data_IF_631754618403
#
_entry.id   IF_631754618403
#
_cell.length_a   1.000
_cell.length_b   1.000
_cell.length_c   1.000
_cell.angle_alpha   90.00
_cell.angle_beta   90.00
_cell.angle_gamma   90.00
#
_symmetry.space_group_name_H-M   'P 1'
#
loop_
_entity.id
_entity.type
_entity.pdbx_description
1 polymer ?
#
# COMPACT_ATOMS: atom_id res chain seq x y z
N UNK A 1 2.61 -11.42 6.69
CA UNK A 1 3.42 -10.09 6.70
C UNK A 1 3.51 -9.58 5.78
N UNK A 2 2.63 -8.30 5.32
CA UNK A 2 2.86 -7.77 3.93
C UNK A 2 3.99 -7.03 3.61
N UNK A 3 4.28 -7.06 2.75
CA UNK A 3 5.66 -5.77 2.34
C UNK A 3 6.06 -5.11 3.25
N UNK A 4 5.46 -4.17 3.27
CA UNK A 4 5.35 -2.88 3.47
C UNK A 4 5.39 -2.67 5.71
N UNK A 5 6.04 -3.90 6.51
CA UNK A 5 6.44 -4.29 7.62
C UNK A 5 7.37 -3.93 8.31
N UNK A 6 8.48 -3.16 7.45
CA UNK A 6 9.59 -2.72 7.87
C UNK A 6 9.83 -2.05 9.05
N UNK A 7 10.25 -1.90 9.79
CA UNK A 7 10.43 -0.67 11.10
C UNK A 7 12.45 -0.41 10.54
N UNK A 8 12.81 1.18 11.08
CA UNK A 8 14.04 1.75 10.72
C UNK A 8 14.77 0.81 11.72
N UNK A 9 16.03 0.19 11.44
CA UNK A 9 16.44 -0.14 12.56
C UNK A 9 16.35 -1.27 12.87
N UNK A 10 15.01 -2.25 12.69
CA UNK A 10 14.43 -3.42 13.05
C UNK A 10 15.08 -4.66 12.66
N UNK A 11 15.85 -4.86 11.01
CA UNK A 11 16.57 -5.67 10.94
C UNK A 11 17.76 -5.32 9.96
N UNK A 12 18.76 -6.20 9.45
CA UNK A 12 19.53 -5.84 8.05
C UNK A 12 18.95 -6.60 7.29
N UNK A 13 19.34 -5.09 6.33
CA UNK A 13 18.01 -4.53 4.96
C UNK A 13 17.10 -3.81 5.06
N UNK A 14 16.52 -3.28 7.02
CA UNK A 14 15.31 -2.88 6.81
C UNK A 14 15.62 -1.17 6.25
N UNK A 15 16.81 -0.80 6.45
CA UNK A 15 16.90 0.62 5.98
C UNK A 15 16.80 0.65 4.69
N UNK A 16 17.65 0.02 3.69
CA UNK A 16 17.74 -0.11 2.42
C UNK A 16 16.29 -0.24 1.44
N UNK A 17 15.38 -1.23 2.07
CA UNK A 17 13.62 -1.43 2.12
C UNK A 17 12.98 -0.09 2.00
N UNK A 18 13.66 0.58 3.27
CA UNK A 18 12.51 1.67 3.41
C UNK A 18 12.82 2.74 2.47
N UNK A 19 14.50 2.48 2.20
CA UNK A 19 14.41 3.68 1.17
C UNK A 19 13.91 3.42 -0.25
N UNK A 20 14.19 2.33 -0.59
CA UNK A 20 13.92 1.78 -1.81
C UNK A 20 11.69 2.30 -1.71
N UNK A 21 11.16 1.77 -0.91
CA UNK A 21 9.54 1.91 -0.24
C UNK A 21 9.12 3.77 -0.28
N UNK A 22 10.11 4.27 0.29
CA UNK A 22 9.60 5.43 0.98
C UNK A 22 8.97 5.32 2.25
N UNK A 23 8.20 4.44 2.75
CA UNK A 23 7.79 4.20 4.02
C UNK A 23 7.93 3.58 5.27
N UNK A 24 8.00 4.03 6.09
CA UNK A 24 8.44 2.74 7.42
C UNK A 24 7.04 2.50 8.35
N UNK A 25 6.55 0.90 8.67
CA UNK A 25 5.89 0.96 9.32
C UNK A 25 5.53 1.17 10.83
N UNK A 26 4.46 1.66 11.14
CA UNK A 26 4.70 2.09 12.59
C UNK A 26 4.20 1.15 13.34
N UNK A 27 2.77 0.64 13.15
CA UNK A 27 1.56 -0.84 14.23
C UNK A 27 0.81 -0.89 12.82
N UNK A 28 -0.03 -1.70 13.75
CA UNK A 28 -1.51 -2.47 12.74
C UNK A 28 -1.90 -2.86 14.28
N UNK A 29 -3.03 -2.42 14.43
CA UNK A 29 -4.44 -3.23 15.05
C UNK A 29 -4.67 -4.62 15.02
N UNK A 30 -4.97 -5.84 16.09
CA UNK A 30 -5.06 -6.86 15.59
C UNK A 30 -6.44 -7.35 14.21
N UNK A 31 -6.39 -7.87 13.41
CA UNK A 31 -7.21 -8.07 12.24
C UNK A 31 -8.33 -7.73 12.35
N UNK A 32 -8.92 -6.84 11.51
CA UNK A 32 -10.10 -5.84 11.91
C UNK A 32 -10.38 -5.51 10.98
N UNK A 33 -12.13 -5.14 10.60
CA UNK A 33 -12.54 -4.77 9.52
C UNK A 33 -12.10 -3.00 8.87
N UNK A 34 -11.39 -3.01 7.60
CA UNK A 34 -10.34 -1.82 6.81
C UNK A 34 -11.58 -1.48 5.91
N UNK A 35 -11.63 -0.34 5.56
CA UNK A 35 -12.28 0.06 4.04
C UNK A 35 -11.41 0.93 3.59
N UNK A 36 -11.08 0.38 2.11
CA UNK A 36 -9.94 1.03 1.64
C UNK A 36 -10.34 1.76 0.30
N UNK A 37 -10.22 3.16 0.04
CA UNK A 37 -10.92 4.20 -0.63
C UNK A 37 -9.71 4.76 -1.05
N UNK A 38 -10.24 4.17 -3.11
CA UNK A 38 -9.32 5.62 -3.73
C UNK A 38 -9.17 6.90 -3.54
N UNK A 39 -8.08 7.58 -3.90
CA UNK A 39 -7.89 9.29 -3.52
C UNK A 39 -7.35 9.41 -4.58
N UNK A 40 -7.35 10.80 -4.70
CA UNK A 40 -6.64 11.38 -6.04
C UNK A 40 -7.48 11.44 -7.18
N UNK A 41 -6.45 12.14 -8.46
CA UNK A 41 -6.78 11.27 -9.91
C UNK A 41 -5.87 10.39 -10.07
N UNK A 42 -5.49 8.96 -9.81
CA UNK A 42 -4.45 8.40 -9.92
C UNK A 42 -5.65 7.65 -11.65
N UNK A 43 -4.64 7.17 -12.17
CA UNK A 43 -5.29 5.64 -13.31
C UNK A 43 -5.38 4.89 -12.71
N UNK A 44 -4.35 4.06 -11.49
CA UNK A 44 -4.51 3.08 -11.15
C UNK A 44 -5.59 2.87 -10.21
N UNK A 45 -6.21 3.70 -9.97
CA UNK A 45 -7.76 3.28 -9.39
C UNK A 45 -9.27 3.35 -10.17
N UNK A 46 -8.50 3.70 -11.43
CA UNK A 46 -9.70 3.32 -12.93
C UNK A 46 -10.57 2.18 -12.74
N UNK A 47 -11.77 2.29 -12.08
CA UNK A 47 -12.48 1.42 -12.11
C UNK A 47 -12.37 0.23 -11.32
N UNK A 48 -11.90 1.06 -9.73
CA UNK A 48 -11.73 0.46 -8.87
C UNK A 48 -12.45 1.21 -7.62
N UNK A 49 -13.97 0.41 -6.97
CA UNK A 49 -14.55 0.91 -6.08
C UNK A 49 -14.04 1.28 -4.71
N UNK A 50 -14.85 1.51 -3.73
CA UNK A 50 -14.06 1.27 -2.60
C UNK A 50 -14.68 -0.15 -1.80
N UNK A 51 -13.60 -0.65 -0.97
CA UNK A 51 -14.06 -1.94 -0.64
C UNK A 51 -13.17 -1.86 0.58
N UNK A 52 -14.24 -3.02 1.23
CA UNK A 52 -13.93 -3.09 2.92
C UNK A 52 -12.91 -4.51 2.97
N UNK A 53 -12.14 -5.00 3.61
CA UNK A 53 -11.48 -6.51 4.17
C UNK A 53 -11.10 -6.90 5.45
N UNK A 54 -11.53 -7.59 5.78
CA UNK A 54 -10.68 -8.02 7.11
C UNK A 54 -9.56 -8.49 7.32
N UNK A 55 -8.96 -7.26 7.69
CA UNK A 55 -6.64 -7.48 7.11
C UNK A 55 -5.97 -7.22 8.34
N UNK A 56 -5.21 -6.89 8.32
CA UNK A 56 -4.01 -6.17 9.25
C UNK A 56 -4.06 -5.12 9.06
N UNK A 57 -4.37 -3.51 9.72
CA UNK A 57 -4.61 -2.43 8.97
C UNK A 57 -3.28 -1.81 9.17
N UNK A 58 -2.50 -1.69 8.53
CA UNK A 58 -1.20 -1.18 8.20
C UNK A 58 -1.23 0.35 9.05
N UNK A 59 -0.85 0.81 10.04
CA UNK A 59 -0.11 2.10 9.79
C UNK A 59 1.13 2.42 9.36
N UNK A 60 1.64 3.47 8.85
CA UNK A 60 2.68 3.70 7.95
C UNK A 60 3.08 4.65 7.89
N UNK A 61 4.34 5.77 7.95
CA UNK A 61 4.60 7.01 7.47
C UNK A 61 5.47 6.49 6.51
N UNK A 62 5.07 7.63 5.49
CA UNK A 62 5.37 8.31 4.57
C UNK A 62 6.97 8.88 4.49
N UNK A 63 8.33 8.37 4.37
CA UNK A 63 9.63 8.98 4.76
C UNK A 63 10.16 9.73 3.08
N UNK A 64 9.04 10.05 2.32
CA UNK A 64 9.32 10.14 0.93
C UNK A 64 8.71 11.45 0.37
N UNK A 65 8.96 12.26 0.00
CA UNK A 65 8.36 13.33 -0.78
C UNK A 65 7.98 13.22 -2.13
N UNK A 66 8.61 12.19 -3.01
CA UNK A 66 7.94 11.90 -4.24
C UNK A 66 6.42 10.89 -4.60
N UNK A 67 6.49 10.40 -3.24
CA UNK A 67 5.17 9.69 -2.92
C UNK A 67 3.88 10.52 -3.86
N UNK A 68 3.06 9.40 -4.16
CA UNK A 68 1.89 9.60 -5.50
C UNK A 68 0.43 8.95 -4.15
N UNK A 69 -0.10 9.58 -3.35
CA UNK A 69 -0.95 8.84 -3.01
C UNK A 69 -2.14 8.20 -3.99
N UNK A 70 -2.79 7.07 -3.90
CA UNK A 70 -3.80 6.81 -4.78
C UNK A 70 -4.67 5.84 -3.61
N UNK A 71 -4.72 5.09 -2.73
CA UNK A 71 -5.35 4.73 -1.65
C UNK A 71 -5.27 4.98 -0.34
N UNK A 72 -6.41 5.50 0.77
CA UNK A 72 -6.06 5.36 1.82
C UNK A 72 -6.83 4.27 2.38
N UNK A 73 -6.49 4.23 3.69
CA UNK A 73 -7.22 2.78 4.86
C UNK A 73 -8.06 3.60 5.87
N UNK A 74 -9.16 2.89 6.46
CA UNK A 74 -9.62 3.24 7.42
C UNK A 74 -10.09 1.85 8.38
N UNK A 75 -10.06 2.22 9.41
CA UNK A 75 -10.86 1.32 10.60
C UNK A 75 -10.77 1.64 12.18
N UNK A 76 -11.76 1.24 12.49
CA UNK A 76 -12.00 1.70 14.47
C UNK A 76 -10.96 1.74 15.33
N UNK A 77 -10.07 0.21 14.96
CA UNK A 77 -9.01 0.44 16.16
C UNK A 77 -7.49 0.84 15.34
N UNK A 78 -7.74 1.67 14.29
CA UNK A 78 -6.08 2.03 13.67
C UNK A 78 -6.15 3.56 13.08
N UNK A 79 -7.45 4.31 13.31
CA UNK A 79 -7.58 5.37 12.54
C UNK A 79 -7.61 5.58 10.71
N UNK A 80 -6.88 6.49 10.41
CA UNK A 80 -6.54 6.36 8.58
C UNK A 80 -5.54 6.22 8.66
N UNK A 81 -4.88 6.02 7.34
CA UNK A 81 -3.66 5.51 7.45
C UNK A 81 -3.72 5.55 5.46
N UNK A 82 -2.25 5.49 4.77
CA UNK A 82 -1.81 5.67 3.87
C UNK A 82 -2.01 4.25 3.40
N UNK A 83 -2.99 3.86 2.35
CA UNK A 83 -2.91 1.99 1.77
C UNK A 83 -2.41 2.20 0.61
N UNK A 84 -1.90 2.88 -0.19
CA UNK A 84 -1.39 2.82 -1.65
C UNK A 84 -1.35 3.97 -2.12
N UNK A 85 0.26 3.70 -2.91
CA UNK A 85 1.51 4.84 -3.15
C UNK A 85 2.10 4.57 -4.29
N UNK A 86 2.26 4.89 -5.23
CA UNK A 86 3.45 5.52 -6.16
C UNK A 86 4.85 6.16 -6.01
N UNK A 87 5.68 5.59 -6.60
CA UNK A 87 6.90 6.54 -6.57
C UNK A 87 7.95 6.44 -7.60
N UNK A 88 8.76 7.33 -7.98
CA UNK A 88 10.40 6.59 -8.78
C UNK A 88 11.22 6.85 -8.16
N UNK A 89 11.94 5.69 -8.68
CA UNK A 89 13.12 5.29 -8.34
C UNK A 89 14.33 4.76 -9.22
N UNK A 90 15.71 5.89 -9.22
CA UNK A 90 15.95 5.55 -10.49
C UNK A 90 15.46 5.75 -11.74
N UNK A 91 15.36 5.09 -12.40
CA UNK A 91 15.04 4.15 -13.71
C UNK A 91 13.46 3.26 -13.14
N UNK A 92 13.83 3.16 -12.24
CA UNK A 92 12.29 2.08 -11.87
C UNK A 92 11.06 3.16 -11.03
N UNK A 93 10.12 2.44 -11.02
CA UNK A 93 8.86 2.13 -10.39
C UNK A 93 8.76 1.64 -9.67
N UNK A 94 7.59 2.04 -8.17
CA UNK A 94 7.55 1.68 -6.81
C UNK A 94 5.79 1.47 -7.18
N UNK A 95 5.28 0.62 -6.81
CA UNK A 95 3.61 0.56 -6.39
C UNK A 95 4.09 0.04 -5.18
N UNK A 96 3.28 0.72 -4.31
CA UNK A 96 3.10 -0.21 -3.01
C UNK A 96 1.77 -0.43 -2.52
N UNK A 97 1.97 -1.07 -1.86
CA UNK A 97 0.10 -2.00 -1.18
C UNK A 97 0.07 -2.56 -0.14
N UNK A 98 -0.84 -2.18 0.91
CA UNK A 98 -0.92 -2.34 2.35
C UNK A 98 -1.29 -3.53 2.96
N UNK A 99 -2.90 -4.02 1.88
CA UNK A 99 -3.35 -5.15 2.00
C UNK A 99 -3.48 -6.37 1.46
N UNK A 100 -3.71 -7.39 2.25
CA UNK A 100 -2.64 -8.26 1.64
C UNK A 100 -2.64 -9.63 2.14
N UNK A 101 -2.40 -9.62 3.94
CA UNK A 101 -2.29 -10.56 4.97
C UNK A 101 -3.22 -11.59 4.51
N UNK A 102 -4.14 -11.20 4.38
CA UNK A 102 -5.76 -12.71 4.47
C UNK A 102 -5.63 -12.79 2.92
N UNK A 103 -6.14 -14.67 2.51
CA UNK A 103 -7.00 -14.84 1.53
C UNK A 103 -8.09 -13.90 0.93
N UNK A 104 -8.72 -13.35 1.53
CA UNK A 104 -10.17 -13.17 1.08
C UNK A 104 -9.79 -11.50 0.28
N UNK A 105 -8.56 -11.00 0.63
CA UNK A 105 -8.01 -9.53 0.30
C UNK A 105 -7.47 -10.02 -1.31
N UNK A 106 -6.56 -11.23 -1.23
CA UNK A 106 -6.57 -11.56 -2.74
C UNK A 106 -7.52 -12.34 -3.70
N UNK A 107 -9.19 -12.34 -2.79
CA UNK A 107 -10.04 -12.56 -3.61
C UNK A 107 -10.88 -11.55 -4.16
N UNK A 108 -10.76 -10.30 -3.59
CA UNK A 108 -11.49 -9.14 -3.62
C UNK A 108 -11.01 -8.75 -5.50
N UNK A 109 -12.10 -8.62 -6.15
CA UNK A 109 -11.70 -7.91 -7.65
C UNK A 109 -11.15 -7.19 -7.62
N UNK A 110 -12.13 -5.85 -6.93
CA UNK A 110 -11.57 -4.69 -6.55
C UNK A 110 -9.80 -4.97 -6.32
N UNK A 111 -9.27 -5.10 -5.50
CA UNK A 111 -8.22 -6.05 -5.01
C UNK A 111 -6.95 -6.53 -6.40
N UNK A 112 -7.77 -7.42 -7.11
CA UNK A 112 -7.05 -7.86 -8.09
C UNK A 112 -6.54 -7.11 -9.25
N UNK A 113 -8.08 -6.23 -9.84
CA UNK A 113 -7.71 -5.22 -11.07
C UNK A 113 -7.24 -3.69 -10.20
N UNK A 114 -6.92 -3.66 -9.19
CA UNK A 114 -5.75 -2.78 -8.32
C UNK A 114 -4.10 -3.13 -9.11
N UNK A 115 -4.28 -4.19 -8.55
CA UNK A 115 -2.86 -5.33 -8.37
C UNK A 115 -2.96 -4.90 -10.17
N UNK A 116 -3.40 -5.59 -11.27
CA UNK A 116 -2.77 -5.24 -12.42
C UNK A 116 -2.85 -4.38 -13.09
N UNK A 117 -3.78 -2.56 -12.46
CA UNK A 117 -2.93 -1.49 -12.37
C UNK A 117 -2.19 -1.64 -12.27
N UNK A 118 -1.74 -1.55 -10.68
CA UNK A 118 -0.19 -1.39 -10.61
C UNK A 118 1.07 -2.29 -11.46
N UNK A 119 0.40 -3.27 -11.33
CA UNK A 119 1.60 -4.14 -12.46
C UNK A 119 1.53 -3.59 -13.73
N UNK A 120 0.74 -2.84 -14.31
CA UNK A 120 0.78 -2.25 -16.06
C UNK A 120 1.47 -0.92 -15.69
N UNK A 121 1.10 -0.24 -14.69
CA UNK A 121 2.07 0.83 -14.04
C UNK A 121 3.89 0.86 -14.36
N UNK A 122 4.13 -0.53 -13.56
CA UNK A 122 5.29 -0.95 -13.04
C UNK A 122 6.05 -1.47 -14.28
N UNK A 123 5.39 -2.14 -15.34
CA UNK A 123 5.78 -2.73 -16.42
C UNK A 123 6.12 -2.21 -17.65
N UNK A 124 5.67 -0.80 -17.47
CA UNK A 124 5.66 0.03 -18.95
C UNK A 124 7.02 0.41 -19.19
N UNK A 125 7.38 0.45 -20.61
CA UNK A 125 8.77 1.02 -20.76
C UNK A 125 8.97 2.21 -20.40
N UNK A 126 9.78 3.02 -20.07
CA UNK A 126 10.27 4.76 -20.39
C UNK A 126 10.80 5.07 -21.33
#
# INVERSE_FOLDING_TARGET
HAGNAFKKGSSRGSDEFISLTGCAFISHPPRCLTKVTPVGNSPLVDGIDSFCERDEHYIIELLCGDAEVFLKSESEAGGESVSGYTRNVGSGRVAALTPGHILSVWQNRNYQNLIMNCWDFCAKKM
#
